data_IF_366782371658
#
_entry.id   IF_366782371658
#
_cell.length_a   1.000
_cell.length_b   1.000
_cell.length_c   1.000
_cell.angle_alpha   90.00
_cell.angle_beta   90.00
_cell.angle_gamma   90.00
#
_symmetry.space_group_name_H-M   'P 1'
#
loop_
_entity.id
_entity.type
_entity.pdbx_description
1 polymer ?
#
# COMPACT_ATOMS: atom_id res chain seq x y z
N UNK A 1 -4.83 28.83 -1.60
CA UNK A 1 -3.71 27.76 -0.98
C UNK A 1 -3.68 26.27 -1.90
N UNK A 2 -2.45 25.57 -1.97
CA UNK A 2 -2.36 24.14 -2.91
C UNK A 2 -3.02 23.24 -1.77
N UNK A 3 -4.17 22.12 -2.37
CA UNK A 3 -4.89 21.06 -2.14
C UNK A 3 -4.88 20.08 -2.07
N UNK A 4 -4.56 18.81 -1.47
CA UNK A 4 -4.54 17.56 -1.95
C UNK A 4 -6.17 17.08 -1.52
N UNK A 5 -6.71 16.42 -2.81
CA UNK A 5 -8.03 16.00 -3.14
C UNK A 5 -8.20 14.44 -2.91
N UNK A 6 -9.08 13.92 -2.18
CA UNK A 6 -9.05 12.46 -1.74
C UNK A 6 -10.18 12.14 -3.01
N UNK A 7 -10.41 12.14 -4.25
CA UNK A 7 -11.96 11.74 -4.99
C UNK A 7 -11.87 10.19 -4.87
N UNK A 8 -13.52 9.69 -4.69
CA UNK A 8 -13.13 8.52 -4.88
C UNK A 8 -13.60 7.81 -6.58
N UNK A 9 -12.81 7.17 -7.00
CA UNK A 9 -12.38 6.35 -8.00
C UNK A 9 -12.89 4.79 -7.99
N UNK A 10 -13.98 4.39 -7.17
CA UNK A 10 -13.85 3.14 -6.77
C UNK A 10 -13.27 2.20 -5.85
N UNK A 11 -12.36 2.81 -5.18
CA UNK A 11 -11.65 3.16 -4.39
C UNK A 11 -12.31 2.86 -3.07
N UNK A 12 -11.89 1.57 -2.16
CA UNK A 12 -12.23 1.40 -0.57
C UNK A 12 -11.42 0.58 0.30
N UNK A 13 -11.60 1.09 1.39
CA UNK A 13 -10.51 0.18 2.30
C UNK A 13 -10.88 -1.17 2.68
N UNK A 14 -9.77 -1.97 2.92
CA UNK A 14 -9.70 -3.38 3.20
C UNK A 14 -9.08 -4.22 2.63
N UNK A 15 -9.28 -5.60 2.72
CA UNK A 15 -9.05 -6.67 1.72
C UNK A 15 -10.61 -6.70 1.30
N UNK A 16 -10.48 -7.50 -0.35
CA UNK A 16 -11.32 -7.93 -1.28
C UNK A 16 -11.07 -8.72 -1.98
N UNK A 17 -12.31 -9.76 -2.01
CA UNK A 17 -12.22 -10.46 -3.10
C UNK A 17 -11.28 -10.32 -4.92
N UNK A 18 -10.98 -10.54 -5.02
CA UNK A 18 -10.69 -9.95 -7.01
C UNK A 18 -11.33 -10.17 -7.52
N UNK A 19 -11.97 -8.78 -8.72
CA UNK A 19 -13.14 -8.86 -8.76
C UNK A 19 -13.95 -7.92 -8.31
N UNK A 20 -13.99 -8.10 -6.72
CA UNK A 20 -15.29 -7.40 -6.25
C UNK A 20 -15.17 -5.99 -6.01
N UNK A 21 -14.16 -4.63 -6.46
CA UNK A 21 -13.70 -3.95 -5.98
C UNK A 21 -13.15 -3.02 -7.71
N UNK A 22 -13.62 -2.70 -8.76
CA UNK A 22 -13.76 -1.56 -9.57
C UNK A 22 -12.90 -0.47 -9.46
N UNK A 23 -11.95 0.15 -9.71
CA UNK A 23 -10.96 0.69 -9.93
C UNK A 23 -11.45 1.65 -10.94
N UNK A 24 -11.97 3.26 -11.50
CA UNK A 24 -12.35 3.56 -12.00
C UNK A 24 -11.52 4.83 -12.38
N UNK A 25 -9.72 5.08 -12.53
CA UNK A 25 -9.12 6.04 -12.90
C UNK A 25 -9.66 6.70 -13.49
N UNK A 26 -10.46 6.86 -14.77
CA UNK A 26 -10.98 7.97 -15.85
C UNK A 26 -11.87 8.77 -15.12
N UNK A 27 -12.67 8.70 -14.14
CA UNK A 27 -12.86 9.68 -13.36
C UNK A 27 -12.23 11.00 -12.81
N UNK A 28 -10.58 10.89 -12.40
CA UNK A 28 -10.33 11.55 -11.88
C UNK A 28 -9.35 12.60 -12.80
N UNK A 29 -9.00 11.97 -14.30
CA UNK A 29 -9.27 12.25 -15.77
C UNK A 29 -10.24 13.29 -16.41
N UNK A 30 -11.59 12.83 -15.60
CA UNK A 30 -12.81 13.93 -16.14
C UNK A 30 -12.82 14.89 -14.96
N UNK A 31 -12.03 14.86 -13.93
CA UNK A 31 -12.25 15.53 -12.86
C UNK A 31 -11.01 16.57 -13.05
N UNK A 32 -10.13 16.60 -13.77
CA UNK A 32 -9.04 17.32 -14.22
C UNK A 32 -9.44 18.16 -15.15
N UNK A 33 -9.73 17.23 -16.13
CA UNK A 33 -10.77 18.54 -17.55
C UNK A 33 -11.59 19.29 -17.06
N UNK A 34 -12.28 18.89 -16.59
CA UNK A 34 -13.90 20.12 -16.08
C UNK A 34 -12.84 21.16 -15.32
N UNK A 35 -12.51 20.61 -14.37
CA UNK A 35 -11.56 22.00 -13.23
C UNK A 35 -10.86 22.80 -14.19
N UNK A 36 -9.82 22.47 -15.14
CA UNK A 36 -9.05 22.87 -15.90
C UNK A 36 -9.96 23.71 -16.63
N UNK A 37 -10.89 22.92 -17.25
CA UNK A 37 -12.03 24.04 -18.36
C UNK A 37 -12.66 25.49 -17.26
N UNK A 38 -12.86 24.83 -16.22
CA UNK A 38 -13.43 25.99 -15.32
C UNK A 38 -12.84 26.86 -14.97
N UNK A 39 -11.51 27.23 -14.74
CA UNK A 39 -10.18 27.84 -14.27
C UNK A 39 -9.52 28.31 -15.32
N UNK A 40 -10.13 28.05 -16.77
CA UNK A 40 -9.22 29.03 -17.53
C UNK A 40 -8.14 28.13 -18.11
N UNK A 41 -7.75 27.17 -17.93
CA UNK A 41 -6.70 26.26 -17.99
C UNK A 41 -6.18 26.01 -19.29
N UNK A 42 -4.97 25.38 -20.00
CA UNK A 42 -4.68 24.65 -21.10
C UNK A 42 -5.62 23.45 -20.36
N UNK A 43 -5.87 22.42 -21.99
CA UNK A 43 -6.73 21.56 -21.90
C UNK A 43 -6.27 19.99 -21.30
N UNK A 44 -4.71 20.18 -20.98
CA UNK A 44 -3.92 19.30 -20.46
C UNK A 44 -3.59 19.58 -19.20
N UNK A 45 -4.13 20.26 -18.70
CA UNK A 45 -3.40 21.14 -17.47
C UNK A 45 -4.44 19.88 -16.20
N UNK A 46 -3.56 19.56 -15.24
CA UNK A 46 -3.65 18.67 -13.64
C UNK A 46 -3.88 19.55 -12.93
N UNK A 47 -5.36 20.81 -12.60
CA UNK A 47 -4.74 21.58 -11.24
C UNK A 47 -5.17 20.62 -9.90
N UNK A 48 -5.49 19.50 -10.07
CA UNK A 48 -5.96 18.47 -8.61
C UNK A 48 -4.57 17.78 -8.37
N UNK A 49 -3.98 17.89 -7.07
CA UNK A 49 -3.34 16.98 -6.92
C UNK A 49 -4.32 16.15 -6.17
N UNK A 50 -3.95 14.90 -6.82
CA UNK A 50 -5.13 13.59 -5.96
C UNK A 50 -4.42 13.16 -4.60
N UNK A 51 -5.34 12.08 -3.75
CA UNK A 51 -5.07 11.18 -2.51
C UNK A 51 -5.57 9.93 -3.37
N UNK A 52 -4.42 8.77 -3.65
CA UNK A 52 -5.45 7.67 -3.75
C UNK A 52 -5.46 7.11 -2.21
N UNK A 53 -6.70 6.57 -1.56
CA UNK A 53 -7.26 6.06 -0.43
C UNK A 53 -7.61 4.28 -0.50
N UNK A 54 -7.26 3.94 -0.37
CA UNK A 54 -7.25 2.15 -0.15
C UNK A 54 -6.78 1.70 -1.34
N UNK A 55 -5.37 1.85 -1.15
CA UNK A 55 -4.92 1.37 -2.21
C UNK A 55 -4.05 -0.21 -2.53
N UNK A 56 -4.46 -0.25 -1.06
CA UNK A 56 -3.93 -2.49 -1.10
C UNK A 56 -4.67 -2.65 -1.88
N UNK A 57 -4.10 -4.32 -2.70
CA UNK A 57 -4.93 -4.85 -3.80
C UNK A 57 -5.16 -4.27 -4.78
N UNK A 58 -4.73 -2.96 -5.11
CA UNK A 58 -4.69 -2.36 -6.73
C UNK A 58 -4.06 -2.87 -7.62
N UNK A 59 -5.06 -3.37 -8.42
CA UNK A 59 -3.84 -3.93 -9.83
C UNK A 59 -3.34 -2.02 -10.28
N UNK A 60 -2.22 -3.23 -10.62
CA UNK A 60 -1.03 -2.18 -11.03
C UNK A 60 -1.13 -1.09 -12.17
N UNK A 61 -1.87 -1.85 -13.60
CA UNK A 61 -2.50 -1.11 -14.41
C UNK A 61 -3.13 -0.23 -14.02
N UNK A 62 -4.10 -0.10 -12.89
CA UNK A 62 -4.98 1.00 -12.50
C UNK A 62 -4.29 2.05 -11.14
N UNK A 63 -3.32 1.35 -10.64
CA UNK A 63 -2.39 2.60 -9.85
C UNK A 63 -1.66 3.42 -11.20
N UNK A 64 -0.94 2.78 -12.16
CA UNK A 64 -0.55 3.56 -12.82
C UNK A 64 -0.89 4.40 -14.23
N UNK A 65 -2.98 4.13 -14.10
CA UNK A 65 -3.40 5.06 -14.90
C UNK A 65 -4.09 5.94 -13.63
N UNK A 66 -3.83 5.74 -12.60
CA UNK A 66 -4.17 6.69 -11.62
C UNK A 66 -3.12 7.69 -11.77
N UNK A 67 -1.84 7.35 -11.57
CA UNK A 67 -0.72 8.28 -11.55
C UNK A 67 -0.68 9.21 -12.64
N UNK A 68 -0.87 8.54 -13.88
CA UNK A 68 -0.93 9.67 -15.12
C UNK A 68 -2.24 10.68 -14.92
N UNK A 69 -3.49 10.35 -13.96
CA UNK A 69 -4.16 11.35 -13.83
C UNK A 69 -3.76 12.35 -12.58
N UNK A 70 -2.43 12.46 -11.93
CA UNK A 70 -3.17 13.65 -11.34
C UNK A 70 -2.56 12.81 -9.40
N UNK A 71 -2.86 11.47 -8.94
CA UNK A 71 -2.45 10.81 -8.37
C UNK A 71 -1.20 11.11 -7.91
N UNK A 72 -0.57 12.01 -6.86
CA UNK A 72 0.69 12.34 -6.11
C UNK A 72 1.12 11.41 -5.10
N UNK A 73 -0.26 10.83 -4.30
CA UNK A 73 -0.12 9.99 -2.87
C UNK A 73 -0.82 9.06 -2.52
N UNK A 74 -0.54 7.66 -2.37
CA UNK A 74 -1.14 6.28 -2.66
C UNK A 74 -1.23 6.07 -0.80
N UNK A 75 -2.50 5.78 -0.67
CA UNK A 75 -2.42 5.18 1.08
C UNK A 75 -2.36 3.28 0.68
N UNK A 76 -0.98 3.13 1.07
CA UNK A 76 -0.97 1.22 1.52
C UNK A 76 -1.00 0.81 2.59
N UNK A 77 -1.67 0.27 3.43
CA UNK A 77 -1.61 -0.22 5.26
C UNK A 77 -1.72 -1.65 5.07
N UNK A 78 -3.00 -1.83 4.55
CA UNK A 78 -3.51 -3.68 4.41
C UNK A 78 -2.01 -4.38 4.33
N UNK A 79 -1.87 -3.91 2.89
CA UNK A 79 -0.75 -5.12 2.35
C UNK A 79 0.55 -5.18 2.87
N UNK A 80 1.16 -3.97 3.79
CA UNK A 80 2.33 -4.12 4.70
C UNK A 80 2.09 -4.80 5.94
N UNK A 81 0.87 -4.32 6.96
CA UNK A 81 0.01 -5.60 7.78
C UNK A 81 0.72 -6.90 7.61
N UNK A 82 -0.06 -7.39 6.41
CA UNK A 82 -0.10 -8.97 6.10
C UNK A 82 0.78 -8.88 5.72
N UNK A 83 2.38 -8.22 5.21
CA UNK A 83 3.87 -8.64 4.42
C UNK A 83 4.15 -9.37 6.02
N UNK A 84 4.07 -7.91 7.19
CA UNK A 84 4.86 -8.23 8.20
C UNK A 84 4.36 -9.50 9.39
N UNK A 85 2.61 -9.59 9.40
CA UNK A 85 1.79 -10.67 10.56
C UNK A 85 2.43 -12.08 9.78
N UNK A 86 2.15 -11.82 7.99
CA UNK A 86 2.60 -13.22 7.78
C UNK A 86 4.21 -14.26 7.84
N UNK A 87 4.98 -14.07 8.15
CA UNK A 87 6.32 -14.32 8.29
C UNK A 87 6.18 -15.06 10.10
N UNK A 88 5.32 -14.18 10.80
CA UNK A 88 5.27 -14.46 12.38
C UNK A 88 4.50 -15.25 12.26
N UNK A 89 3.19 -15.38 11.99
CA UNK A 89 2.24 -16.78 11.93
C UNK A 89 2.96 -17.98 11.62
N UNK A 90 3.82 -17.70 10.23
CA UNK A 90 4.38 -19.24 10.01
C UNK A 90 5.37 -19.49 10.99
N UNK A 91 6.07 -18.55 11.55
CA UNK A 91 7.27 -18.74 12.29
C UNK A 91 6.28 -19.63 13.59
N UNK A 92 5.68 -19.00 14.40
CA UNK A 92 4.70 -19.71 15.01
C UNK A 92 4.36 -21.05 14.84
N UNK A 93 3.76 -21.23 13.81
CA UNK A 93 2.70 -22.58 13.90
C UNK A 93 4.37 -23.96 13.30
N UNK A 94 4.87 -22.83 12.70
CA UNK A 94 6.25 -24.36 11.87
C UNK A 94 7.08 -24.60 13.29
N UNK A 95 6.57 -23.79 14.49
CA UNK A 95 7.46 -24.17 16.03
C UNK A 95 6.73 -24.18 17.09
N UNK A 96 6.09 -24.94 16.96
CA UNK A 96 4.78 -24.46 18.00
C UNK A 96 5.51 -24.88 19.15
N UNK A 97 6.03 -26.45 19.35
CA UNK A 97 6.87 -27.09 20.63
C UNK A 97 7.86 -26.54 20.88
N UNK A 98 8.41 -25.34 20.11
CA UNK A 98 10.22 -24.47 20.36
C UNK A 98 9.36 -23.23 21.40
N UNK A 99 8.14 -22.82 20.83
CA UNK A 99 7.52 -21.61 21.10
C UNK A 99 7.08 -21.43 22.98
N UNK A 100 5.83 -22.82 22.82
CA UNK A 100 5.47 -23.04 23.94
C UNK A 100 6.08 -23.86 25.13
N UNK A 101 5.90 -23.84 25.97
CA UNK A 101 6.51 -24.23 27.40
C UNK A 101 5.30 -25.19 27.44
N UNK A 102 5.66 -26.55 27.45
CA UNK A 102 4.59 -27.44 27.73
C UNK A 102 5.14 -27.73 29.14
N UNK A 103 4.46 -28.61 30.29
CA UNK A 103 4.28 -28.32 32.00
C UNK A 103 5.85 -29.58 31.87
N UNK A 104 6.88 -28.61 32.68
CA UNK A 104 8.41 -29.50 33.05
C UNK A 104 9.00 -29.27 31.91
N UNK A 105 8.70 -28.39 30.57
CA UNK A 105 9.80 -28.56 29.28
C UNK A 105 10.18 -26.98 29.26
N UNK A 106 11.06 -26.88 29.31
CA UNK A 106 12.26 -25.11 28.34
C UNK A 106 11.83 -25.08 27.20
N UNK A 107 11.37 -24.50 26.79
CA UNK A 107 11.40 -24.06 25.11
C UNK A 107 12.21 -23.33 24.72
N UNK A 108 12.08 -23.86 23.14
CA UNK A 108 13.43 -23.14 22.92
C UNK A 108 14.10 -21.60 22.71
N UNK A 109 14.50 -21.38 23.59
CA UNK A 109 14.69 -19.33 23.25
C UNK A 109 14.97 -19.11 21.91
N UNK A 110 15.86 -19.84 21.14
CA UNK A 110 15.99 -19.31 19.72
C UNK A 110 15.34 -19.38 19.04
N UNK A 111 13.88 -20.25 19.39
CA UNK A 111 12.58 -20.12 18.26
C UNK A 111 11.68 -19.22 19.21
N UNK A 112 11.82 -18.81 19.87
CA UNK A 112 10.64 -17.90 20.47
C UNK A 112 10.80 -16.31 21.38
N UNK A 113 12.50 -16.37 20.94
CA UNK A 113 13.36 -15.05 20.90
C UNK A 113 12.70 -13.81 20.05
N UNK A 114 11.83 -12.89 20.27
CA UNK A 114 11.25 -12.02 19.23
C UNK A 114 12.40 -11.84 18.13
N UNK A 115 13.35 -11.65 18.47
CA UNK A 115 14.77 -10.97 17.29
C UNK A 115 14.52 -11.96 16.24
N UNK A 116 14.34 -13.23 16.43
CA UNK A 116 14.28 -14.63 15.33
C UNK A 116 13.37 -13.96 14.41
N UNK A 117 12.28 -13.99 14.94
CA UNK A 117 10.52 -14.17 13.74
C UNK A 117 10.82 -12.29 13.60
N UNK A 118 11.06 -11.37 14.33
CA UNK A 118 10.29 -10.64 13.75
C UNK A 118 11.57 -10.11 12.47
N UNK A 119 12.62 -10.44 12.75
CA UNK A 119 13.67 -9.63 11.61
C UNK A 119 12.63 -10.64 10.44
N UNK A 120 12.55 -11.69 10.18
CA UNK A 120 11.47 -11.90 9.03
C UNK A 120 10.66 -11.09 8.81
N UNK A 121 10.36 -10.60 9.58
CA UNK A 121 8.72 -9.90 9.64
C UNK A 121 9.16 -8.59 8.78
N UNK A 122 9.97 -8.01 9.14
CA UNK A 122 10.69 -6.75 8.95
C UNK A 122 11.71 -6.66 7.68
N UNK A 123 11.84 -7.71 7.47
CA UNK A 123 12.10 -7.91 5.67
C UNK A 123 11.15 -8.12 4.38
N UNK A 124 9.72 -9.01 5.30
CA UNK A 124 9.05 -9.05 4.53
C UNK A 124 7.95 -7.83 3.86
N UNK A 125 8.19 -6.84 5.02
CA UNK A 125 7.67 -5.94 5.35
C UNK A 125 8.33 -4.70 4.20
N UNK A 126 9.56 -4.59 4.24
CA UNK A 126 10.51 -4.30 3.41
C UNK A 126 10.48 -4.48 1.75
N UNK A 127 10.85 -5.54 1.91
CA UNK A 127 9.86 -5.61 0.02
C UNK A 127 8.83 -5.52 -0.27
N UNK A 128 7.83 -5.39 0.60
CA UNK A 128 6.86 -4.66 0.27
C UNK A 128 6.64 -3.23 -0.15
N UNK A 129 7.71 -2.49 1.12
CA UNK A 129 7.21 -1.15 0.68
C UNK A 129 8.05 -1.09 -0.55
N UNK A 130 9.20 -1.53 -0.73
CA UNK A 130 10.17 -1.77 -2.22
C UNK A 130 9.22 -1.48 -3.34
N UNK A 131 8.31 -2.78 -3.45
CA UNK A 131 7.48 -2.79 -4.27
C UNK A 131 6.38 -1.57 -4.32
N UNK A 132 5.61 -1.34 -3.35
CA UNK A 132 5.45 0.09 -3.75
C UNK A 132 6.00 1.12 -4.01
N UNK A 133 7.06 1.53 -3.65
CA UNK A 133 8.10 2.93 -4.29
C UNK A 133 8.12 2.00 -5.67
N UNK A 134 8.38 1.25 -6.30
CA UNK A 134 8.54 0.93 -7.74
C UNK A 134 7.38 1.21 -8.28
N UNK A 135 6.02 0.49 -8.34
CA UNK A 135 4.69 0.95 -8.43
C UNK A 135 4.07 2.59 -8.65
N UNK A 136 4.33 2.73 -7.66
CA UNK A 136 4.25 4.77 -7.12
C UNK A 136 5.14 5.34 -7.87
N UNK A 137 6.26 4.93 -8.78
CA UNK A 137 7.69 5.64 -9.62
C UNK A 137 8.53 6.38 -8.46
N UNK A 138 8.58 5.97 -7.16
CA UNK A 138 9.22 7.27 -6.59
C UNK A 138 10.55 6.41 -6.09
N UNK A 139 11.28 5.35 -6.72
CA UNK A 139 12.37 5.04 -6.77
C UNK A 139 13.51 6.18 -7.16
N UNK A 140 14.43 6.60 -5.93
CA UNK A 140 15.60 7.27 -5.82
C UNK A 140 14.88 8.49 -5.74
N UNK A 141 13.76 8.88 -6.03
CA UNK A 141 13.02 10.39 -5.50
C UNK A 141 12.84 10.66 -4.11
N UNK A 142 13.05 12.23 -3.80
CA UNK A 142 13.11 12.44 -2.66
C UNK A 142 12.08 13.82 -2.14
N UNK A 143 10.89 14.48 -1.71
CA UNK A 143 10.42 15.50 -1.23
C UNK A 143 11.41 16.57 -0.98
N UNK A 144 12.24 15.98 -0.23
CA UNK A 144 13.50 16.71 0.06
C UNK A 144 15.00 16.76 -0.60
N UNK A 145 15.57 18.03 -0.74
CA UNK A 145 16.71 18.59 -1.70
C UNK A 145 17.43 18.44 -0.82
#
# INVERSE_FOLDING_TARGET
GRYLLAATFGNVHGVYKPGNVKLRPEVLDIGQKVAARKLGLDEGAQPFDFVFHGGSGSEKEKIEEALRYGVIKMNVDTDTQYAFTRPVAAHMFSNYDGVLKIDGEVGNKKTYDPRSYLKKAEQAMSERVIEACQDLHSVGKSVSK
#
